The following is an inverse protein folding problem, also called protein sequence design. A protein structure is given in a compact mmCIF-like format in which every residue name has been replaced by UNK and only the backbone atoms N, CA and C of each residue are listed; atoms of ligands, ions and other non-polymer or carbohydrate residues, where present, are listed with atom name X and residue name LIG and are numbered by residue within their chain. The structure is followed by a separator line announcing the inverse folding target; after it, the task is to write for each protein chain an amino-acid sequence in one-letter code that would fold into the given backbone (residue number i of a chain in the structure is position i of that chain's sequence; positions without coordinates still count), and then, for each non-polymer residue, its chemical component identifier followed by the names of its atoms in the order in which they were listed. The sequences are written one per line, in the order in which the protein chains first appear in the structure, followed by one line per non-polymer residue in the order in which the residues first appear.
data_IF_263895738073
#
_entry.id   IF_263895738073
#
_cell.length_a   1.000
_cell.length_b   1.000
_cell.length_c   1.000
_cell.angle_alpha   90.00
_cell.angle_beta   90.00
_cell.angle_gamma   90.00
#
_symmetry.space_group_name_H-M   'P 1'
#
loop_
_entity.id
_entity.type
_entity.pdbx_description
1 polymer ?
#
# COMPACT_ATOMS: atom_id res chain seq x y z
N UNK A 1 19.00 29.54 -23.17
CA UNK A 1 19.91 28.47 -22.03
C UNK A 1 19.03 27.34 -22.59
N UNK A 2 19.77 26.46 -23.02
CA UNK A 2 19.46 24.72 -23.42
C UNK A 2 18.56 24.60 -22.22
N UNK A 3 17.08 24.36 -21.86
CA UNK A 3 16.43 23.66 -20.92
C UNK A 3 16.45 22.28 -21.20
N UNK A 4 16.98 21.28 -20.05
CA UNK A 4 16.38 20.03 -20.52
C UNK A 4 15.28 19.33 -20.23
N UNK A 5 14.62 19.90 -19.40
CA UNK A 5 13.23 20.00 -19.04
C UNK A 5 12.35 21.18 -20.20
N UNK A 6 11.18 20.19 -20.59
CA UNK A 6 10.14 20.55 -21.35
C UNK A 6 8.89 20.66 -20.46
N UNK A 7 8.36 21.78 -20.25
CA UNK A 7 6.80 22.01 -19.60
C UNK A 7 5.89 21.22 -21.39
N UNK A 8 4.84 20.54 -21.77
CA UNK A 8 4.28 19.95 -21.99
C UNK A 8 2.92 20.27 -21.91
N UNK A 9 2.48 20.66 -20.81
CA UNK A 9 0.62 21.27 -20.20
C UNK A 9 1.10 21.62 -18.76
N UNK A 10 0.22 22.46 -18.32
CA UNK A 10 -0.31 22.38 -16.57
C UNK A 10 -1.38 21.50 -16.54
N UNK A 11 -1.15 20.65 -15.40
CA UNK A 11 -2.20 19.57 -15.25
C UNK A 11 -3.38 20.23 -14.48
N UNK A 12 -4.77 20.07 -14.40
CA UNK A 12 -5.79 20.62 -13.32
C UNK A 12 -5.12 20.17 -11.73
N UNK A 13 -5.88 21.08 -11.53
CA UNK A 13 -5.47 20.99 -9.53
C UNK A 13 -6.57 20.06 -9.05
N UNK A 14 -6.01 19.40 -8.09
CA UNK A 14 -6.70 17.98 -7.69
C UNK A 14 -8.27 18.85 -7.07
N UNK A 15 -8.29 19.91 -6.84
CA UNK A 15 -9.71 20.56 -6.68
C UNK A 15 -11.04 20.46 -7.28
N UNK A 16 -9.67 20.84 -8.86
CA UNK A 16 -10.87 21.06 -9.89
C UNK A 16 -11.25 19.34 -10.49
N UNK A 17 -9.93 18.67 -10.40
CA UNK A 17 -11.06 16.85 -10.62
C UNK A 17 -11.48 16.23 -9.55
N UNK A 18 -11.70 17.00 -8.51
CA UNK A 18 -12.78 16.59 -7.09
C UNK A 18 -13.75 17.13 -7.46
N UNK A 19 -14.35 18.48 -8.55
CA UNK A 19 -14.81 19.01 -8.62
C UNK A 19 -15.50 18.31 -10.13
N UNK A 20 -14.89 17.95 -10.63
CA UNK A 20 -15.61 17.27 -11.99
C UNK A 20 -16.13 16.14 -11.69
N UNK A 21 -15.35 15.03 -10.84
CA UNK A 21 -15.51 13.48 -10.37
C UNK A 21 -15.67 13.81 -8.90
N UNK A 22 -16.68 14.38 -8.23
CA UNK A 22 -16.94 14.04 -6.99
C UNK A 22 -17.41 12.45 -6.13
N UNK A 23 -16.76 13.00 -4.69
CA UNK A 23 -17.77 11.42 -4.37
C UNK A 23 -18.84 12.00 -3.36
N UNK A 24 -19.79 10.49 -3.79
CA UNK A 24 -21.21 10.98 -2.71
C UNK A 24 -20.93 10.71 -1.56
N UNK A 25 -21.88 11.73 -0.90
CA UNK A 25 -22.05 10.97 0.64
C UNK A 25 -21.84 9.97 1.00
N UNK A 26 -22.05 9.18 0.33
CA UNK A 26 -22.63 7.57 0.76
C UNK A 26 -21.12 6.84 0.16
N UNK A 27 -20.48 7.54 -0.08
CA UNK A 27 -19.08 6.98 -0.73
C UNK A 27 -18.41 7.78 0.32
N UNK A 28 -18.43 8.41 0.58
CA UNK A 28 -17.66 9.17 1.97
C UNK A 28 -17.80 8.25 3.20
N UNK A 29 -18.83 8.09 3.51
CA UNK A 29 -19.30 7.51 4.57
C UNK A 29 -18.95 6.44 4.94
N UNK A 30 -18.90 5.68 3.98
CA UNK A 30 -18.38 4.04 3.81
C UNK A 30 -16.65 4.13 3.61
N UNK A 31 -16.10 5.22 2.94
CA UNK A 31 -14.57 5.12 3.41
C UNK A 31 -14.43 5.71 4.94
N UNK A 32 -15.06 6.31 5.40
CA UNK A 32 -14.51 6.63 6.58
C UNK A 32 -14.76 5.60 7.89
N UNK A 33 -16.20 4.88 7.46
CA UNK A 33 -16.45 3.38 8.30
C UNK A 33 -14.78 2.41 7.94
N UNK A 34 -14.56 2.80 7.19
CA UNK A 34 -13.39 1.47 6.47
C UNK A 34 -12.35 2.07 7.12
N UNK A 35 -12.22 3.13 6.99
CA UNK A 35 -10.40 4.16 8.04
C UNK A 35 -10.72 3.66 9.51
N UNK A 36 -11.55 4.23 9.74
CA UNK A 36 -11.80 4.14 11.62
C UNK A 36 -11.79 2.37 11.85
N UNK A 37 -12.08 1.43 11.46
CA UNK A 37 -11.52 -0.32 11.11
C UNK A 37 -10.58 -0.35 11.00
N UNK A 38 -9.58 0.48 10.31
CA UNK A 38 -8.07 0.19 10.45
C UNK A 38 -7.57 0.89 11.29
N UNK A 39 -7.78 2.18 11.86
CA UNK A 39 -7.43 2.45 13.10
C UNK A 39 -7.59 1.90 14.21
N UNK A 40 -8.68 1.12 14.26
CA UNK A 40 -9.23 0.43 15.52
C UNK A 40 -8.00 -1.12 15.85
N UNK A 41 -7.94 -1.06 14.52
CA UNK A 41 -6.55 -2.41 14.28
C UNK A 41 -5.53 -2.51 14.66
N UNK A 42 -5.07 -0.80 14.14
CA UNK A 42 -3.74 -0.05 14.56
C UNK A 42 -3.60 0.29 15.88
N UNK A 43 -4.46 0.52 16.35
CA UNK A 43 -4.12 1.11 18.18
C UNK A 43 -4.46 -0.42 18.96
N UNK A 44 -4.97 -1.24 18.13
CA UNK A 44 -5.31 -2.70 19.51
C UNK A 44 -6.62 -2.43 19.67
N UNK A 45 -7.80 -1.42 19.35
CA UNK A 45 -8.98 -1.98 19.99
C UNK A 45 -10.30 -2.89 19.17
N UNK A 46 -9.37 -3.07 18.06
CA UNK A 46 -9.95 -4.45 17.32
C UNK A 46 -8.61 -5.20 17.06
N UNK A 47 -8.98 -6.35 17.39
CA UNK A 47 -8.23 -7.35 17.27
C UNK A 47 -7.86 -8.87 15.82
N UNK A 48 -9.01 -8.32 15.19
CA UNK A 48 -8.80 -8.64 13.70
C UNK A 48 -7.17 -8.20 12.67
N UNK A 49 -6.76 -9.35 11.93
CA UNK A 49 -5.70 -9.01 11.58
C UNK A 49 -6.11 -8.09 10.41
N UNK A 50 -5.58 -7.05 9.62
CA UNK A 50 -5.80 -6.04 8.49
C UNK A 50 -4.98 -7.10 6.94
N UNK A 51 -5.59 -7.80 6.70
CA UNK A 51 -4.33 -7.65 4.97
C UNK A 51 -5.06 -7.09 3.97
N UNK A 52 -4.02 -6.87 3.37
CA UNK A 52 -3.41 -5.48 2.14
C UNK A 52 -3.59 -6.57 0.81
N UNK A 53 -4.38 -6.91 -0.05
CA UNK A 53 -4.38 -7.86 -1.01
C UNK A 53 -4.57 -7.05 -2.34
N UNK A 54 -3.62 -7.75 -3.34
CA UNK A 54 -4.07 -7.12 -4.62
C UNK A 54 -2.71 -7.18 -5.72
N UNK A 55 -3.32 -6.78 -6.90
CA UNK A 55 -2.02 -6.48 -8.04
C UNK A 55 -0.76 -6.08 -7.16
N UNK A 56 0.11 -6.13 -8.34
CA UNK A 56 1.29 -5.95 -8.16
C UNK A 56 1.69 -4.04 -8.25
N UNK A 57 0.76 -3.99 -9.42
CA UNK A 57 0.41 -2.76 -10.07
C UNK A 57 -1.26 -2.50 -10.76
N UNK A 58 -2.19 -1.92 -10.31
CA UNK A 58 -3.12 -1.89 -11.02
C UNK A 58 -3.28 -1.36 -12.69
N UNK A 59 -3.25 -2.00 -13.65
CA UNK A 59 -2.99 -2.29 -15.03
C UNK A 59 -3.68 -1.79 -15.89
N UNK A 60 -5.27 -2.38 -15.65
CA UNK A 60 -6.52 -2.31 -16.14
C UNK A 60 -7.72 -2.30 -15.32
N UNK A 61 -8.59 -1.39 -15.69
CA UNK A 61 -9.91 -1.14 -14.70
C UNK A 61 -10.80 -2.35 -14.40
N UNK A 62 -11.00 -2.53 -15.59
CA UNK A 62 -11.80 -3.79 -15.78
C UNK A 62 -11.36 -4.83 -15.06
N UNK A 63 -10.18 -5.69 -14.95
CA UNK A 63 -9.44 -6.86 -14.21
C UNK A 63 -9.49 -6.45 -13.36
N UNK A 64 -8.96 -4.98 -12.64
CA UNK A 64 -9.07 -4.43 -11.35
C UNK A 64 -9.89 -4.81 -10.47
N UNK A 65 -10.86 -4.03 -11.17
CA UNK A 65 -12.60 -4.01 -10.94
C UNK A 65 -13.24 -5.52 -10.48
N UNK A 66 -12.81 -6.52 -11.24
CA UNK A 66 -12.94 -7.84 -11.58
C UNK A 66 -12.45 -8.18 -10.49
N UNK A 67 -11.33 -8.41 -9.63
CA UNK A 67 -10.69 -9.21 -8.44
C UNK A 67 -11.00 -8.79 -7.22
N UNK A 68 -11.54 -7.24 -7.21
CA UNK A 68 -11.98 -6.32 -6.13
C UNK A 68 -13.07 -6.89 -5.91
N UNK A 69 -14.23 -7.34 -7.00
CA UNK A 69 -15.53 -7.25 -6.65
C UNK A 69 -15.70 -9.40 -6.49
N UNK A 70 -14.61 -10.26 -6.69
CA UNK A 70 -14.47 -11.39 -5.48
C UNK A 70 -14.03 -11.09 -4.02
N UNK A 71 -13.82 -10.19 -3.97
CA UNK A 71 -12.75 -10.08 -2.67
C UNK A 71 -13.68 -9.94 -1.49
N UNK A 72 -15.19 -9.41 -2.30
CA UNK A 72 -16.17 -8.99 -1.07
C UNK A 72 -16.89 -10.25 -0.66
N UNK A 73 -17.38 -11.59 -1.17
CA UNK A 73 -17.82 -12.52 -0.90
C UNK A 73 -16.96 -13.43 0.11
N UNK A 74 -15.71 -13.10 -0.18
CA UNK A 74 -14.58 -13.31 0.95
C UNK A 74 -14.51 -12.80 1.80
N UNK A 75 -14.69 -11.76 1.96
CA UNK A 75 -14.46 -10.96 3.37
C UNK A 75 -15.57 -11.10 4.60
N UNK A 76 -16.89 -11.51 3.55
CA UNK A 76 -18.12 -11.59 4.51
C UNK A 76 -17.83 -13.03 5.00
N UNK A 77 -17.02 -14.38 4.48
CA UNK A 77 -16.64 -15.27 4.81
C UNK A 77 -15.26 -15.16 6.29
N UNK A 78 -14.85 -14.24 6.10
CA UNK A 78 -13.64 -14.12 7.18
C UNK A 78 -13.43 -12.69 7.91
N UNK A 79 -14.77 -11.92 7.82
CA UNK A 79 -14.77 -10.64 8.79
C UNK A 79 -14.93 -10.77 9.89
N UNK A 80 -14.92 -11.75 10.77
CA UNK A 80 -15.01 -11.85 12.19
C UNK A 80 -13.47 -11.96 12.50
N UNK A 81 -12.56 -12.40 11.61
CA UNK A 81 -10.86 -12.72 11.83
C UNK A 81 -10.29 -11.91 11.19
N UNK A 82 -10.55 -11.19 10.06
CA UNK A 82 -9.52 -10.37 8.74
C UNK A 82 -10.67 -9.32 8.27
N UNK A 83 -9.85 -8.20 8.49
CA UNK A 83 -10.64 -7.27 7.57
C UNK A 83 -9.47 -6.61 6.20
N UNK A 84 -10.16 -6.64 4.84
CA UNK A 84 -9.80 -7.26 3.96
C UNK A 84 -9.56 -5.67 3.32
N UNK A 85 -7.97 -5.39 2.70
CA UNK A 85 -8.02 -3.99 1.98
C UNK A 85 -7.00 -4.28 0.86
N UNK A 86 -8.40 -3.68 -0.07
CA UNK A 86 -7.80 -3.62 -1.68
C UNK A 86 -6.87 -3.20 -1.63
N UNK A 87 -5.93 -3.58 -2.27
CA UNK A 87 -4.13 -3.32 -2.51
C UNK A 87 -4.64 -2.47 -4.40
N UNK A 88 -4.91 -1.44 -4.57
CA UNK A 88 -5.06 -0.83 -5.87
C UNK A 88 -3.72 -0.11 -6.34
N UNK A 89 -2.65 -0.61 -6.40
CA UNK A 89 -1.37 0.31 -6.58
C UNK A 89 -1.54 0.87 -7.88
N UNK A 90 -1.60 2.17 -8.36
CA UNK A 90 -1.67 2.74 -9.68
C UNK A 90 -0.89 3.64 -9.76
N UNK A 91 0.43 3.37 -9.12
CA UNK A 91 1.91 3.73 -9.27
C UNK A 91 2.94 2.82 -8.96
N UNK A 92 3.78 2.81 -10.21
CA UNK A 92 5.07 1.49 -9.95
C UNK A 92 6.62 2.39 -10.45
N UNK A 93 7.32 2.42 -9.01
CA UNK A 93 8.43 2.71 -8.81
C UNK A 93 9.37 2.28 -9.59
N UNK A 94 10.25 3.03 -10.75
CA UNK A 94 11.08 1.78 -11.34
C UNK A 94 12.38 2.63 -11.23
N UNK A 95 13.62 1.77 -10.62
CA UNK A 95 14.72 2.18 -10.58
C UNK A 95 15.73 2.98 -11.65
N UNK A 96 15.19 1.92 -12.09
CA UNK A 96 16.10 2.88 -13.78
C UNK A 96 15.27 3.73 -14.67
N UNK A 97 14.37 3.84 -14.50
CA UNK A 97 13.20 4.93 -14.79
C UNK A 97 12.07 3.66 -16.58
N UNK A 98 12.69 2.45 -16.53
CA UNK A 98 12.27 1.96 -17.73
C UNK A 98 10.87 1.44 -17.11
N UNK A 99 10.00 0.73 -18.61
CA UNK A 99 9.01 0.14 -17.77
C UNK A 99 7.78 0.46 -17.84
N UNK A 100 6.27 -0.36 -17.57
CA UNK A 100 5.41 0.07 -16.96
C UNK A 100 5.51 0.78 -15.92
N UNK A 101 4.69 2.14 -15.67
CA UNK A 101 4.99 3.23 -14.34
C UNK A 101 3.61 3.64 -13.44
N UNK A 102 2.91 2.29 -13.78
CA UNK A 102 1.54 2.41 -13.02
C UNK A 102 0.73 3.13 -13.96
N UNK A 103 -0.69 2.88 -13.58
CA UNK A 103 -2.37 4.17 -14.29
C UNK A 103 -2.20 4.92 -14.66
N UNK A 104 -1.64 5.68 -13.14
CA UNK A 104 -1.28 7.54 -12.99
C UNK A 104 -1.09 8.02 -14.84
N UNK A 105 0.62 7.48 -14.90
CA UNK A 105 1.00 7.60 -15.70
C UNK A 105 0.75 7.11 -17.81
N UNK A 106 0.15 5.95 -17.70
CA UNK A 106 -0.17 5.09 -18.31
C UNK A 106 -1.55 4.29 -18.40
N UNK A 107 -2.65 5.25 -18.42
CA UNK A 107 -3.67 4.37 -17.97
C UNK A 107 -4.56 3.31 -18.84
N UNK A 108 -3.30 3.22 -19.91
CA UNK A 108 -3.91 1.56 -20.62
C UNK A 108 -2.27 1.63 -21.23
N UNK A 109 -2.01 0.71 -20.86
CA UNK A 109 -0.45 -0.24 -21.10
C UNK A 109 -0.29 -0.43 -22.40
N UNK A 110 -1.04 -0.66 -23.35
CA UNK A 110 -0.66 -0.42 -24.73
C UNK A 110 -0.72 0.35 -25.45
N UNK A 111 -1.05 1.73 -24.65
CA UNK A 111 -1.10 2.94 -25.28
C UNK A 111 0.32 4.10 -24.78
N UNK A 112 0.54 5.26 -25.51
CA UNK A 112 1.66 6.34 -25.09
C UNK A 112 1.04 6.58 -23.65
N UNK A 113 2.24 7.09 -22.95
CA UNK A 113 1.77 8.04 -21.72
C UNK A 113 1.01 8.97 -21.41
N UNK A 114 -0.38 8.98 -20.78
CA UNK A 114 -0.91 10.44 -20.62
C UNK A 114 -0.81 10.64 -19.38
N UNK A 115 -0.25 11.62 -18.85
CA UNK A 115 -0.66 12.28 -17.32
C UNK A 115 -2.10 12.90 -17.10
N UNK A 116 -3.06 13.36 -17.68
CA UNK A 116 -4.20 13.69 -17.55
C UNK A 116 -4.91 12.77 -17.68
N UNK A 117 -5.61 11.73 -18.37
CA UNK A 117 -5.96 10.84 -18.52
C UNK A 117 -5.71 10.11 -17.44
N UNK A 118 -4.57 9.39 -16.90
CA UNK A 118 -4.16 8.69 -15.73
C UNK A 118 -4.83 9.58 -14.56
N UNK A 119 -4.79 10.53 -13.93
CA UNK A 119 -5.15 11.38 -12.73
C UNK A 119 -6.81 10.95 -12.73
N UNK A 120 -7.82 11.16 -14.13
CA UNK A 120 -8.76 10.77 -14.56
C UNK A 120 -9.31 9.49 -13.67
N UNK A 121 -8.33 8.36 -14.26
CA UNK A 121 -8.50 6.64 -14.68
C UNK A 121 -8.37 6.37 -13.23
N UNK A 122 -7.45 6.95 -12.42
CA UNK A 122 -7.14 6.12 -10.48
C UNK A 122 -8.21 7.18 -10.02
N UNK A 123 -8.76 8.14 -10.11
CA UNK A 123 -9.88 8.64 -9.32
C UNK A 123 -10.79 7.83 -9.39
N UNK A 124 -11.45 7.17 -11.21
CA UNK A 124 -12.44 6.80 -11.47
C UNK A 124 -12.54 5.28 -10.63
N UNK A 125 -11.11 4.88 -10.71
CA UNK A 125 -11.12 3.42 -10.26
C UNK A 125 -11.03 2.96 -9.03
N UNK A 126 -10.25 4.17 -8.14
CA UNK A 126 -10.58 4.00 -6.65
C UNK A 126 -12.10 4.73 -6.34
N UNK A 127 -13.18 5.78 -6.61
CA UNK A 127 -14.64 5.99 -6.78
C UNK A 127 -15.36 4.61 -6.52
N UNK A 128 -14.95 3.66 -7.94
CA UNK A 128 -15.90 2.49 -8.70
C UNK A 128 -15.97 1.45 -7.20
N UNK A 129 -14.62 1.27 -6.83
CA UNK A 129 -14.49 0.54 -5.69
C UNK A 129 -14.76 0.76 -4.46
N UNK A 130 -14.98 1.88 -3.98
CA UNK A 130 -15.62 1.72 -2.53
C UNK A 130 -17.21 2.03 -2.97
N UNK A 131 -17.69 2.30 -3.89
CA UNK A 131 -19.50 2.80 -4.39
C UNK A 131 -19.57 0.87 -4.62
N UNK A 132 -19.19 0.63 -5.78
CA UNK A 132 -19.44 -0.88 -6.26
C UNK A 132 -19.21 -2.07 -5.23
N UNK A 133 -18.19 -1.93 -4.46
CA UNK A 133 -17.68 -3.28 -3.16
C UNK A 133 -17.76 -2.78 -1.77
N UNK A 134 -17.97 -1.85 -1.10
CA UNK A 134 -18.35 -1.10 0.08
C UNK A 134 -16.24 -1.16 0.48
N UNK A 135 -15.09 -1.12 -0.18
CA UNK A 135 -14.07 -1.32 0.21
C UNK A 135 -13.56 -0.03 0.31
N UNK A 136 -12.45 0.21 1.30
CA UNK A 136 -11.82 1.72 1.49
C UNK A 136 -10.12 0.98 0.74
N UNK A 137 -9.64 1.20 -0.16
CA UNK A 137 -8.38 0.93 -1.14
C UNK A 137 -7.47 1.51 -0.88
N UNK A 138 -5.79 0.52 -0.42
CA UNK A 138 -4.35 1.27 -0.32
C UNK A 138 -3.98 1.33 -1.67
N UNK A 139 -3.73 2.54 -1.64
CA UNK A 139 -2.70 3.22 -2.75
C UNK A 139 -0.98 3.28 -2.32
N UNK A 140 -0.04 3.26 -3.16
CA UNK A 140 1.45 3.35 -3.22
C UNK A 140 0.94 5.07 -3.27
N UNK A 141 1.89 6.15 -2.57
CA UNK A 141 2.11 7.58 -2.57
C UNK A 141 4.02 7.61 -3.15
N UNK A 142 3.81 7.13 -4.50
CA UNK A 142 5.05 7.79 -5.21
C UNK A 142 5.05 9.03 -5.46
N UNK A 143 4.42 9.67 -5.37
CA UNK A 143 4.35 11.50 -5.38
C UNK A 143 3.98 12.16 -4.48
N UNK A 144 4.59 12.80 -3.52
CA UNK A 144 3.30 13.31 -2.47
C UNK A 144 2.41 14.23 -3.32
N UNK A 145 2.48 14.79 -4.59
CA UNK A 145 1.21 15.24 -5.26
C UNK A 145 -0.17 14.24 -5.75
N UNK A 146 0.10 13.15 -5.57
CA UNK A 146 -0.70 12.40 -6.63
C UNK A 146 -1.81 12.09 -5.17
N UNK A 147 -1.57 11.71 -4.39
CA UNK A 147 -2.24 11.62 -3.27
C UNK A 147 -3.43 12.71 -2.99
N UNK A 148 -3.01 13.90 -3.15
CA UNK A 148 -4.22 15.00 -3.12
C UNK A 148 -5.02 14.65 -4.26
N UNK A 149 -5.30 13.46 -5.43
CA UNK A 149 -6.84 13.90 -5.64
C UNK A 149 -7.19 12.88 -5.91
N UNK A 150 -6.56 11.66 -4.65
CA UNK A 150 -7.46 10.53 -4.40
C UNK A 150 -7.60 10.68 -2.78
N UNK A 151 -7.04 11.89 -1.83
CA UNK A 151 -7.07 11.71 -0.92
C UNK A 151 -8.91 12.21 0.15
N UNK A 152 -9.81 12.21 -0.55
CA UNK A 152 -10.99 11.89 -0.54
C UNK A 152 -11.64 10.46 -0.48
N UNK A 153 -10.99 9.20 -0.91
CA UNK A 153 -11.55 7.90 -1.03
C UNK A 153 -10.60 7.17 -0.34
N UNK A 154 -9.13 7.09 -1.01
CA UNK A 154 -8.28 6.14 -0.08
C UNK A 154 -8.51 6.01 1.46
N UNK A 155 -8.33 4.78 1.74
CA UNK A 155 -8.58 4.24 3.45
C UNK A 155 -7.09 4.10 3.62
N UNK A 156 -6.22 3.71 2.64
CA UNK A 156 -4.89 3.40 3.07
C UNK A 156 -3.92 3.62 2.44
N UNK A 157 -2.63 4.59 2.53
CA UNK A 157 -1.49 4.69 1.92
C UNK A 157 -0.31 4.06 2.46
N UNK A 158 0.49 3.70 1.22
CA UNK A 158 1.85 3.09 1.48
C UNK A 158 3.13 4.25 0.70
N UNK A 159 4.02 4.50 1.76
CA UNK A 159 5.28 5.25 1.33
C UNK A 159 6.62 4.04 1.15
N UNK A 160 6.59 4.03 -0.44
CA UNK A 160 7.42 3.07 -0.95
C UNK A 160 9.21 3.09 -0.73
N UNK A 161 9.69 1.76 -0.39
CA UNK A 161 10.90 1.47 -0.35
C UNK A 161 11.96 2.50 -1.02
N UNK A 162 11.68 3.65 -1.91
CA UNK A 162 12.64 3.77 -2.51
C UNK A 162 12.20 5.79 -2.44
N UNK A 163 11.00 5.36 -1.44
CA UNK A 163 10.59 7.10 -1.12
C UNK A 163 10.59 7.36 0.55
N UNK A 164 10.55 6.59 1.30
CA UNK A 164 10.84 6.68 2.85
C UNK A 164 12.01 7.28 3.27
N UNK A 165 13.24 7.46 2.55
CA UNK A 165 14.17 8.60 2.81
C UNK A 165 14.07 10.02 2.83
N UNK A 166 12.78 9.90 1.67
CA UNK A 166 12.59 11.17 1.26
C UNK A 166 12.10 12.14 2.08
N UNK A 167 12.74 13.23 2.63
CA UNK A 167 11.99 14.89 3.47
C UNK A 167 10.87 14.46 3.34
N UNK A 168 9.94 15.24 2.22
CA UNK A 168 8.84 15.42 1.35
C UNK A 168 7.57 14.39 1.93
N UNK A 169 7.77 13.29 1.30
CA UNK A 169 7.19 11.84 2.01
C UNK A 169 6.87 11.81 3.19
N UNK A 170 7.51 12.16 4.17
CA UNK A 170 7.70 12.47 5.48
C UNK A 170 7.04 13.36 6.05
N UNK A 171 7.06 14.93 5.57
CA UNK A 171 6.08 15.37 5.56
C UNK A 171 4.82 15.56 5.33
N UNK A 172 4.69 15.11 4.41
CA UNK A 172 3.53 15.17 3.38
C UNK A 172 2.52 13.58 4.59
N UNK A 173 3.34 12.75 4.79
CA UNK A 173 2.95 11.72 5.83
C UNK A 173 1.92 12.43 7.35
N UNK A 174 2.52 13.44 7.87
CA UNK A 174 2.12 13.76 9.17
C UNK A 174 0.61 14.68 8.69
N UNK A 175 0.30 14.75 7.55
CA UNK A 175 -0.89 15.61 7.16
C UNK A 175 -1.65 14.40 6.61
N UNK A 176 -2.05 13.29 6.40
CA UNK A 176 -2.54 12.47 5.89
C UNK A 176 -3.31 12.01 7.03
N UNK A 177 -4.79 11.81 6.73
CA UNK A 177 -6.22 11.41 7.31
C UNK A 177 -6.37 10.15 7.64
N UNK A 178 -5.81 9.41 6.99
CA UNK A 178 -5.82 7.51 6.79
C UNK A 178 -4.08 6.94 7.27
N UNK A 179 -4.69 5.81 7.43
CA UNK A 179 -3.11 5.10 7.90
C UNK A 179 -2.04 5.14 6.80
N UNK A 180 -1.00 5.42 7.23
CA UNK A 180 0.21 4.93 6.31
C UNK A 180 1.31 3.96 7.11
N UNK A 181 1.69 3.42 6.07
CA UNK A 181 2.18 2.27 6.07
C UNK A 181 4.10 3.08 5.37
N UNK A 182 4.67 3.15 6.38
CA UNK A 182 6.26 3.50 5.99
C UNK A 182 7.04 1.86 5.51
N UNK A 183 7.80 1.51 4.35
CA UNK A 183 8.22 0.44 3.85
C UNK A 183 9.87 0.90 4.31
N UNK A 184 10.51 -0.30 4.91
CA UNK A 184 12.17 -0.22 5.47
C UNK A 184 12.65 0.09 4.11
N UNK A 185 13.63 1.01 4.01
CA UNK A 185 14.65 0.98 2.61
C UNK A 185 14.94 -0.21 1.82
N UNK A 186 15.27 -0.16 0.67
CA UNK A 186 15.71 -1.33 -0.01
C UNK A 186 16.72 -1.91 0.28
N UNK A 187 17.80 -0.93 0.95
CA UNK A 187 19.25 -1.63 1.73
C UNK A 187 18.74 -2.02 2.98
N UNK A 188 17.83 -2.10 3.71
CA UNK A 188 17.26 -3.33 5.10
C UNK A 188 17.15 -2.34 6.00
N UNK A 189 17.98 -1.00 6.39
CA UNK A 189 17.98 0.08 7.38
C UNK A 189 16.95 0.23 7.83
N UNK A 190 16.51 -0.26 8.86
CA UNK A 190 15.50 0.43 9.96
C UNK A 190 15.41 1.47 10.97
N UNK A 191 16.42 1.60 11.05
CA UNK A 191 16.90 3.30 11.29
C UNK A 191 15.96 4.45 10.80
N UNK A 192 16.34 3.82 9.41
CA UNK A 192 15.60 5.16 8.23
C UNK A 192 14.03 5.61 8.36
N UNK A 193 13.54 3.90 8.29
CA UNK A 193 12.35 3.60 8.40
C UNK A 193 11.31 3.66 9.87
N UNK A 194 12.40 3.67 10.94
CA UNK A 194 11.48 4.38 12.19
C UNK A 194 11.56 5.95 12.63
N UNK A 195 12.89 6.36 11.67
CA UNK A 195 13.16 7.91 11.91
C UNK A 195 11.57 8.26 10.71
N UNK A 196 11.84 7.47 9.81
CA UNK A 196 10.25 7.76 9.09
C UNK A 196 9.26 8.20 9.51
N UNK A 197 8.59 7.29 10.71
CA UNK A 197 7.65 6.79 10.92
C UNK A 197 7.49 8.14 12.48
N UNK A 198 8.75 8.12 12.43
CA UNK A 198 8.39 9.41 14.34
C UNK A 198 7.89 10.79 13.29
N UNK A 199 8.77 10.85 12.06
CA UNK A 199 8.63 12.13 11.70
C UNK A 199 7.07 11.93 11.41
N UNK A 200 6.54 11.72 10.52
CA UNK A 200 5.09 10.91 10.20
C UNK A 200 4.30 11.18 11.37
N UNK A 201 4.38 10.70 12.35
CA UNK A 201 3.66 11.22 13.94
C UNK A 201 3.78 12.61 14.44
N UNK A 202 4.59 13.37 14.07
CA UNK A 202 5.18 14.64 14.40
C UNK A 202 4.04 15.81 13.98
N UNK A 203 4.57 16.87 14.28
CA UNK A 203 3.59 18.08 13.74
C UNK A 203 4.50 18.80 12.67
N UNK A 204 4.48 19.77 11.98
CA UNK A 204 5.87 20.17 10.73
C UNK A 204 4.92 21.63 10.21
N UNK A 205 5.97 22.65 10.11
CA UNK A 205 5.55 23.30 9.65
C UNK A 205 6.87 23.03 7.74
N UNK A 206 6.11 23.15 6.60
CA UNK A 206 6.60 23.10 5.71
C UNK A 206 6.40 24.09 4.25
N UNK A 207 7.36 24.13 3.50
CA UNK A 207 6.64 24.40 2.03
C UNK A 207 6.22 23.31 1.22
N UNK A 208 4.79 23.32 0.64
CA UNK A 208 4.53 22.34 -0.16
C UNK A 208 3.23 22.93 -1.59
N UNK A 209 4.30 23.21 -2.54
CA UNK A 209 3.49 23.71 -3.86
C UNK A 209 2.70 24.95 -3.80
N UNK A 210 3.95 25.67 -3.12
CA UNK A 210 3.76 26.86 -3.02
C UNK A 210 2.84 27.54 -1.84
N UNK A 211 2.81 26.88 -0.97
CA UNK A 211 2.07 26.72 0.35
C UNK A 211 2.59 26.71 1.70
N UNK A 212 2.72 27.43 2.16
CA UNK A 212 3.20 26.85 3.91
C UNK A 212 2.22 26.19 4.55
N UNK A 213 2.58 25.39 4.90
CA UNK A 213 1.63 23.83 5.03
C UNK A 213 1.88 23.50 6.81
N UNK A 214 0.84 24.01 7.34
CA UNK A 214 0.81 23.13 8.69
C UNK A 214 0.20 21.73 9.21
N UNK A 215 0.77 20.54 9.29
CA UNK A 215 0.34 19.41 10.13
C UNK A 215 0.27 19.20 11.23
N UNK A 216 -0.67 18.23 11.67
CA UNK A 216 -0.75 17.92 12.98
C UNK A 216 -0.39 16.42 13.49
N UNK A 217 0.54 16.08 12.34
CA UNK A 217 1.11 14.28 12.49
C UNK A 217 0.00 13.17 12.46
N UNK A 218 0.60 12.11 12.06
CA UNK A 218 -0.46 11.20 11.97
C UNK A 218 -0.01 9.89 12.88
N UNK A 219 -1.20 9.58 13.75
CA UNK A 219 -0.55 8.64 14.89
C UNK A 219 -0.65 7.48 14.36
N UNK A 220 -1.06 6.89 13.18
CA UNK A 220 -1.49 5.63 12.56
C UNK A 220 -0.34 5.20 12.04
N UNK A 221 0.78 6.33 11.72
CA UNK A 221 2.37 6.02 10.74
C UNK A 221 2.72 4.45 11.25
N UNK A 222 3.12 3.50 10.32
CA UNK A 222 3.40 2.51 10.84
C UNK A 222 4.36 1.90 10.15
N UNK A 223 5.14 0.69 10.84
CA UNK A 223 5.93 0.06 9.44
C UNK A 223 5.68 -1.43 8.27
N UNK A 224 6.61 -1.07 7.19
CA UNK A 224 6.14 -1.77 6.53
C UNK A 224 7.50 -2.94 6.29
N UNK A 225 7.25 -4.58 6.76
CA UNK A 225 8.47 -5.01 7.08
C UNK A 225 8.51 -5.93 5.55
N UNK A 226 9.53 -5.48 4.37
CA UNK A 226 9.20 -6.10 3.00
C UNK A 226 10.62 -6.93 2.24
N UNK A 227 11.41 -7.31 3.64
CA UNK A 227 12.56 -7.62 3.02
C UNK A 227 13.70 -6.64 2.39
N UNK A 228 14.77 -6.92 2.20
CA UNK A 228 16.08 -5.95 1.84
C UNK A 228 16.73 -6.66 0.63
N UNK A 229 17.52 -6.35 -0.23
CA UNK A 229 18.63 -6.40 -0.57
C UNK A 229 20.17 -5.55 0.02
N UNK A 230 21.10 -6.83 0.22
CA UNK A 230 22.25 -6.83 0.75
C UNK A 230 23.61 -6.42 -0.45
N UNK A 231 24.58 -5.43 0.11
CA UNK A 231 25.33 -5.33 -0.93
C UNK A 231 25.96 -5.88 -1.58
N UNK A 232 25.84 -7.35 -1.68
CA UNK A 232 26.19 -8.87 -2.83
C UNK A 232 25.28 -8.24 -3.68
N UNK A 233 23.91 -8.03 -3.58
CA UNK A 233 22.59 -8.42 -4.17
C UNK A 233 21.57 -9.07 -3.96
N UNK A 234 22.11 -9.53 -2.91
CA UNK A 234 21.07 -10.74 -2.07
C UNK A 234 19.82 -10.43 -1.54
N UNK A 235 18.76 -11.07 -2.16
CA UNK A 235 17.31 -10.62 -1.20
C UNK A 235 17.63 -11.39 -0.19
N UNK A 236 16.99 -10.20 1.22
CA UNK A 236 17.17 -11.18 2.29
C UNK A 236 15.93 -10.78 3.14
N UNK A 237 15.28 -11.46 4.07
CA UNK A 237 14.30 -11.88 4.51
C UNK A 237 13.75 -10.44 6.30
N UNK A 238 12.79 -9.97 6.54
CA UNK A 238 13.14 -9.38 7.51
C UNK A 238 11.72 -9.75 8.46
N UNK A 239 11.11 -10.95 8.17
CA UNK A 239 9.88 -11.10 9.03
C UNK A 239 9.59 -12.17 9.92
N UNK A 240 11.07 -12.57 9.87
CA UNK A 240 11.49 -13.76 11.11
C UNK A 240 11.10 -13.03 12.53
N UNK A 241 10.58 -14.02 13.70
CA UNK A 241 10.86 -13.88 15.12
C UNK A 241 11.61 -12.90 15.61
N UNK A 242 12.85 -13.32 15.25
CA UNK A 242 13.97 -12.17 15.72
C UNK A 242 14.14 -10.55 15.09
N UNK A 243 13.47 -10.74 13.76
CA UNK A 243 13.33 -9.21 13.16
C UNK A 243 12.27 -8.61 13.96
N UNK A 244 10.97 -9.45 13.96
CA UNK A 244 10.15 -8.73 14.52
C UNK A 244 10.52 -8.50 16.31
N UNK A 245 11.11 -9.02 16.77
CA UNK A 245 11.28 -8.93 18.10
C UNK A 245 12.29 -7.51 18.27
N UNK A 246 13.25 -7.41 16.96
CA UNK A 246 14.23 -6.38 17.01
C UNK A 246 13.48 -5.23 16.46
N UNK A 247 12.21 -5.20 15.62
CA UNK A 247 11.39 -3.55 15.52
C UNK A 247 10.52 -3.50 16.73
N UNK A 248 10.10 -4.59 17.60
CA UNK A 248 9.72 -3.90 18.75
C UNK A 248 10.62 -3.43 19.80
N UNK A 249 11.29 -3.82 19.73
CA UNK A 249 12.99 -3.10 20.75
C UNK A 249 12.88 -1.59 19.29
N UNK A 250 12.94 -1.40 18.72
CA UNK A 250 13.15 -0.47 17.75
C UNK A 250 12.02 0.76 18.47
N UNK A 251 10.52 0.32 18.62
CA UNK A 251 9.31 1.34 18.68
C UNK A 251 9.65 1.36 20.33
N UNK A 252 9.95 0.59 20.79
CA UNK A 252 10.06 1.23 22.33
C UNK A 252 11.20 1.87 22.59
N UNK A 253 12.52 2.56 21.97
CA UNK A 253 13.53 2.93 21.93
C UNK A 253 13.43 4.27 22.05
N UNK A 254 12.23 4.29 20.60
CA UNK A 254 11.48 5.71 19.99
C UNK A 254 10.41 6.54 21.24
N UNK A 255 9.73 5.36 21.77
CA UNK A 255 9.03 5.62 22.71
C UNK A 255 7.44 6.09 21.66
N UNK A 256 7.43 5.33 20.59
CA UNK A 256 6.24 4.94 20.17
C UNK A 256 5.22 5.07 20.86
N UNK A 257 3.79 5.18 20.95
CA UNK A 257 2.87 5.19 21.21
C UNK A 257 1.96 4.02 21.01
N UNK A 258 1.84 3.87 19.54
CA UNK A 258 1.50 2.55 18.51
C UNK A 258 2.23 1.58 17.99
N UNK A 259 2.78 0.86 18.48
CA UNK A 259 3.80 0.19 17.50
C UNK A 259 2.55 -0.58 16.87
N UNK A 260 3.10 -0.89 15.32
CA UNK A 260 2.51 -1.74 14.26
C UNK A 260 3.14 -2.00 13.52
N UNK A 261 3.07 -3.20 12.83
CA UNK A 261 3.50 -3.82 11.75
C UNK A 261 2.41 -3.97 11.01
N UNK A 262 2.79 -4.12 9.27
CA UNK A 262 2.81 -4.91 8.28
C UNK A 262 3.46 -5.58 7.80
N UNK A 263 3.49 -7.29 7.66
CA UNK A 263 4.77 -7.70 7.10
C UNK A 263 4.20 -7.62 5.59
N UNK A 264 4.69 -7.29 4.27
CA UNK A 264 4.59 -7.54 2.84
C UNK A 264 5.61 -8.94 2.59
N UNK A 265 4.70 -10.34 2.36
CA UNK A 265 4.42 -11.40 2.21
C UNK A 265 5.63 -11.71 0.76
N UNK A 266 5.87 -10.31 -0.09
CA UNK A 266 6.66 -10.38 -1.42
C UNK A 266 7.81 -9.40 -1.54
N UNK A 267 7.87 -9.03 -2.23
CA UNK A 267 9.25 -8.26 -2.56
C UNK A 267 10.46 -9.47 -1.98
N UNK A 268 11.76 -8.50 -0.65
CA UNK A 268 12.72 -9.18 -0.78
C UNK A 268 12.22 -10.14 0.02
N UNK A 269 11.49 -10.11 1.21
CA UNK A 269 10.94 -11.28 1.76
C UNK A 269 10.62 -12.59 1.04
N UNK A 270 10.38 -12.63 -0.12
CA UNK A 270 10.25 -13.78 -0.91
C UNK A 270 10.86 -14.42 -1.62
N UNK A 271 12.34 -13.43 -1.89
CA UNK A 271 13.09 -13.25 -3.15
C UNK A 271 12.59 -12.84 -4.15
N UNK A 272 10.87 -12.48 -4.67
CA UNK A 272 9.91 -12.46 -5.42
C UNK A 272 9.31 -13.56 -6.08
N UNK A 273 9.87 -14.13 -5.22
CA UNK A 273 9.04 -15.91 -5.89
C UNK A 273 7.46 -15.36 -4.86
N UNK A 274 6.71 -15.38 -5.91
CA UNK A 274 5.07 -15.03 -5.24
C UNK A 274 4.57 -16.60 -4.66
N UNK A 275 5.05 -17.44 -5.03
CA UNK A 275 4.58 -18.97 -3.85
C UNK A 275 4.76 -18.76 -2.94
N UNK A 276 6.05 -18.50 -2.43
CA UNK A 276 6.47 -18.58 -1.24
C UNK A 276 5.28 -17.24 -0.10
N UNK A 277 4.67 -16.45 -1.05
CA UNK A 277 3.83 -15.57 -0.21
C UNK A 277 3.03 -16.28 0.79
N UNK A 278 2.69 -17.56 0.06
CA UNK A 278 1.66 -18.86 1.31
C UNK A 278 2.19 -19.30 2.39
N UNK A 279 3.74 -19.52 2.30
CA UNK A 279 4.42 -20.10 3.87
C UNK A 279 4.70 -18.96 4.42
N UNK A 280 5.41 -17.91 3.86
CA UNK A 280 5.89 -16.36 4.95
C UNK A 280 4.68 -15.74 5.78
N UNK A 281 3.19 -15.98 4.67
CA UNK A 281 2.28 -15.43 5.59
C UNK A 281 1.97 -16.16 7.37
N UNK A 282 1.79 -17.65 6.66
CA UNK A 282 1.65 -18.51 7.86
C UNK A 282 2.90 -18.83 8.74
N UNK A 283 3.84 -18.43 8.20
CA UNK A 283 5.26 -18.23 8.95
C UNK A 283 5.06 -16.61 10.45
N UNK A 284 4.15 -15.59 9.29
CA UNK A 284 4.33 -14.56 10.46
C UNK A 284 3.26 -14.77 11.79
N UNK A 285 2.04 -15.28 11.30
CA UNK A 285 0.80 -16.14 12.24
C UNK A 285 1.53 -17.04 13.13
N UNK A 286 2.55 -17.50 12.92
CA UNK A 286 3.14 -18.82 13.96
C UNK A 286 3.78 -18.06 14.57
N UNK A 287 4.54 -16.89 14.41
CA UNK A 287 5.50 -16.04 15.15
C UNK A 287 4.43 -15.21 16.20
N UNK A 288 3.47 -14.78 15.46
CA UNK A 288 1.93 -13.97 16.22
C UNK A 288 2.35 -14.89 17.61
N UNK A 289 1.82 -15.87 17.62
CA UNK A 289 1.02 -16.99 18.92
C UNK A 289 2.73 -17.40 19.60
N UNK A 290 3.96 -16.87 19.54
CA UNK A 290 4.93 -17.77 20.09
C UNK A 290 5.43 -16.13 21.07
N UNK A 291 4.53 -15.21 21.12
CA UNK A 291 5.04 -13.60 21.86
C UNK A 291 3.95 -12.63 22.10
N UNK A 292 3.28 -12.35 23.35
CA UNK A 292 2.54 -11.49 23.21
C UNK A 292 2.92 -10.19 22.80
N UNK A 293 3.93 -9.17 22.43
CA UNK A 293 4.56 -8.37 21.90
C UNK A 293 4.46 -8.31 20.57
N UNK A 294 4.00 -9.73 19.79
CA UNK A 294 4.73 -9.71 18.79
C UNK A 294 3.26 -9.71 18.27
N UNK A 295 2.35 -10.45 19.17
CA UNK A 295 1.01 -10.61 18.61
C UNK A 295 0.49 -9.49 18.30
N UNK A 296 0.89 -7.93 19.65
CA UNK A 296 0.11 -6.59 19.42
C UNK A 296 1.02 -5.61 18.45
N UNK A 297 1.98 -6.14 18.24
CA UNK A 297 3.55 -5.76 17.05
C UNK A 297 2.82 -5.94 15.58
N UNK A 298 2.51 -7.19 15.32
CA UNK A 298 2.24 -7.45 13.82
C UNK A 298 0.34 -7.17 13.38
N UNK A 299 0.12 -6.74 12.90
CA UNK A 299 -1.21 -6.10 12.48
C UNK A 299 -1.78 -5.97 11.29
N UNK A 300 -0.78 -6.97 10.57
CA UNK A 300 -1.45 -7.23 9.22
C UNK A 300 -0.34 -7.72 8.40
N UNK A 301 -1.07 -7.98 6.80
CA UNK A 301 0.08 -8.47 5.92
C UNK A 301 -0.62 -8.09 4.55
N UNK A 302 0.56 -7.91 4.17
CA UNK A 302 0.61 -7.67 2.64
C UNK A 302 0.76 -8.87 1.44
N UNK A 303 -0.40 -9.21 0.78
CA UNK A 303 0.22 -10.32 -0.55
C UNK A 303 -0.24 -9.26 -1.55
N UNK A 304 0.74 -9.94 -2.82
CA UNK A 304 0.55 -9.34 -4.40
C UNK A 304 -0.67 -10.44 -4.73
N UNK A 305 -1.84 -10.42 -4.96
CA UNK A 305 -2.39 -11.40 -5.98
C UNK A 305 -2.62 -10.41 -7.11
N UNK A 306 -3.57 -11.40 -7.75
CA UNK A 306 -4.29 -10.74 -8.86
C UNK A 306 -5.62 -12.23 -9.21
N UNK A 307 -6.23 -11.87 -10.46
CA UNK A 307 -6.49 -13.44 -10.70
C UNK A 307 -6.09 -14.33 -11.49
N UNK A 308 -5.03 -13.78 -12.07
CA UNK A 308 -3.64 -14.91 -12.86
C UNK A 308 -2.66 -15.30 -12.23
N UNK A 309 -2.15 -16.81 -12.37
CA UNK A 309 -0.85 -16.96 -11.08
C UNK A 309 0.69 -15.79 -12.34
N UNK A 310 1.19 -15.41 -11.46
CA UNK A 310 2.45 -15.27 -11.54
C UNK A 310 2.19 -13.80 -12.97
N UNK A 311 3.53 -13.11 -13.73
CA UNK A 311 3.33 -12.18 -14.40
C UNK A 311 3.20 -12.54 -15.89
N UNK A 312 3.65 -11.26 -16.83
CA UNK A 312 3.49 -11.10 -18.07
C UNK A 312 4.28 -10.17 -19.30
N UNK A 313 4.32 -10.47 -20.35
CA UNK A 313 4.74 -8.90 -20.79
C UNK A 313 3.20 -8.20 -21.32
N UNK A 314 3.66 -6.88 -21.45
CA UNK A 314 2.37 -6.34 -21.85
C UNK A 314 1.75 -6.69 -23.28
N UNK A 315 2.48 -6.96 -24.32
CA UNK A 315 2.28 -7.72 -25.32
C UNK A 315 1.69 -9.43 -25.61
N UNK A 316 0.77 -9.64 -24.20
CA UNK A 316 0.99 -11.31 -23.77
C UNK A 316 -0.80 -11.18 -23.57
N UNK A 317 -1.05 -10.26 -23.01
CA UNK A 317 -2.33 -9.17 -23.28
C UNK A 317 -3.31 -10.47 -22.42
N UNK A 318 -2.98 -11.49 -21.73
CA UNK A 318 -4.04 -12.55 -20.99
C UNK A 318 -4.89 -11.38 -19.72
N UNK A 319 -6.16 -11.89 -19.69
CA UNK A 319 -6.74 -10.85 -18.22
C UNK A 319 -6.55 -11.14 -17.09
N UNK A 320 -6.03 -10.13 -16.24
CA UNK A 320 -6.05 -10.99 -14.50
C UNK A 320 -4.53 -11.13 -14.28
N UNK A 321 -3.69 -11.18 -15.33
CA UNK A 321 -2.43 -11.18 -14.98
C UNK A 321 -1.45 -9.78 -14.76
N UNK A 322 -0.44 -10.04 -14.55
CA UNK A 322 0.15 -9.11 -13.50
C UNK A 322 1.15 -9.03 -14.90
N UNK A 323 1.45 -7.10 -14.86
CA UNK A 323 2.36 -7.09 -16.00
C UNK A 323 3.33 -6.26 -15.48
N UNK A 324 3.71 -6.29 -13.75
CA UNK A 324 4.90 -5.98 -12.97
C UNK A 324 5.44 -7.32 -12.35
N UNK A 325 5.59 -7.58 -11.05
CA UNK A 325 6.16 -8.31 -10.44
C UNK A 325 5.05 -9.27 -10.43
N UNK A 326 5.45 -10.91 -10.28
CA UNK A 326 4.17 -11.54 -10.08
C UNK A 326 3.48 -11.96 -8.85
N UNK A 327 2.58 -12.31 -9.38
CA UNK A 327 1.58 -12.10 -7.92
C UNK A 327 0.65 -13.73 -7.96
N UNK A 328 0.35 -14.15 -6.92
CA UNK A 328 -0.70 -15.15 -6.53
C UNK A 328 -1.82 -15.05 -7.59
N UNK A 329 -2.04 -16.01 -8.25
CA UNK A 329 -3.85 -16.18 -8.90
C UNK A 329 -4.97 -16.28 -8.00
N UNK A 330 -6.17 -16.30 -8.01
CA UNK A 330 -7.34 -16.22 -7.55
C UNK A 330 -7.72 -17.11 -6.45
N UNK A 331 -7.36 -18.44 -7.03
CA UNK A 331 -7.90 -19.47 -6.03
C UNK A 331 -6.71 -19.62 -4.95
N UNK A 332 -5.45 -19.55 -5.59
CA UNK A 332 -4.42 -19.92 -4.23
C UNK A 332 -4.78 -18.57 -3.27
N UNK A 333 -4.96 -17.45 -3.63
CA UNK A 333 -5.22 -16.35 -2.50
C UNK A 333 -6.66 -16.64 -1.86
N UNK A 334 -7.56 -16.76 -2.25
CA UNK A 334 -8.92 -17.11 -1.80
C UNK A 334 -8.68 -18.01 -0.46
N UNK A 335 -8.01 -19.91 -1.34
CA UNK A 335 -7.38 -20.76 0.21
C UNK A 335 -6.91 -20.39 0.69
N UNK A 336 -5.53 -18.76 0.71
CA UNK A 336 -4.55 -18.74 1.97
C UNK A 336 -5.76 -18.00 2.55
N UNK A 337 -6.65 -17.20 2.20
CA UNK A 337 -7.17 -15.98 3.18
C UNK A 337 -8.14 -16.90 4.34
N UNK A 338 -8.60 -18.45 3.41
CA UNK A 338 -9.40 -18.76 4.33
C UNK A 338 -8.61 -19.53 5.45
N UNK A 339 -7.32 -20.37 4.87
CA UNK A 339 -6.46 -20.82 6.19
C UNK A 339 -5.85 -19.73 7.00
N UNK A 340 -5.59 -18.50 6.52
CA UNK A 340 -5.53 -17.72 7.60
C UNK A 340 -6.62 -17.30 8.81
N UNK A 341 -7.88 -16.94 7.92
CA UNK A 341 -8.63 -16.88 9.08
C UNK A 341 -8.84 -18.62 10.26
N UNK A 342 -8.64 -19.68 9.50
CA UNK A 342 -8.62 -20.63 10.53
C UNK A 342 -7.61 -20.92 11.66
N UNK A 343 -6.64 -19.84 11.03
CA UNK A 343 -5.06 -20.02 12.13
C UNK A 343 -5.52 -18.45 13.19
N UNK A 344 -6.13 -18.06 12.86
CA UNK A 344 -6.67 -17.14 13.60
C UNK A 344 -7.63 -17.12 14.67
#
# INVERSE_FOLDING_TARGET
MQQNAKFIRKLPIPMDIKKEFPVTEEVAKVREARVEEMRAILDGRDSRLMLIIGPCSADREDSVMDYVCRLVPLQEKVKDKILIVPRIYTNKPRTNGSGYKGMLHQPDPSKKPDMLEGIIAIRRLHTRAVQETGFACADEMLYPENYRYLSDILGYVAVGARSVENQQHRLVASGIDVPVGMKNPTGGDLSVMMNSIYAAMGDHTFLYRGWEVETAGNPYAHAIMRGYVNEKGDSRPNYHYEDLVQLHKLYAEKSIKNPACIVDCNHANSGKQYLEQIRIAKEVLHSKRQSNDINALVKGLMIESYIEDGNQKISEGTYGKSITDACLGWEKSEKLVLELADLL
#
